data_IF_739148307800
#
_entry.id   IF_739148307800
#
_cell.length_a   1.000
_cell.length_b   1.000
_cell.length_c   1.000
_cell.angle_alpha   90.00
_cell.angle_beta   90.00
_cell.angle_gamma   90.00
#
_symmetry.space_group_name_H-M   'P 1'
#
loop_
_entity.id
_entity.type
_entity.pdbx_description
1 polymer ?
#
# COMPACT_ATOMS: atom_id res chain seq x y z
N UNK A 1 10.38 -14.16 -4.77
CA UNK A 1 10.70 -12.77 -3.95
C UNK A 1 11.64 -11.81 -3.60
N UNK A 2 11.64 -10.55 -3.73
CA UNK A 2 12.94 -9.89 -3.71
C UNK A 2 13.21 -9.77 -2.43
N UNK A 3 14.53 -10.09 -1.86
CA UNK A 3 14.81 -9.78 -0.48
C UNK A 3 15.31 -8.55 -0.20
N UNK A 4 16.01 -7.80 -1.51
CA UNK A 4 16.28 -6.19 -1.01
C UNK A 4 15.54 -4.98 -1.32
N UNK A 5 14.39 -5.62 -2.09
CA UNK A 5 13.00 -4.65 -1.93
C UNK A 5 12.38 -5.02 0.02
N UNK A 6 12.31 -6.07 0.28
CA UNK A 6 11.86 -6.04 1.54
C UNK A 6 12.45 -5.30 3.02
N UNK A 7 13.80 -5.55 2.37
CA UNK A 7 15.14 -4.88 3.12
C UNK A 7 14.78 -3.27 3.36
N UNK A 8 14.57 -3.09 2.14
CA UNK A 8 14.43 -1.01 1.44
C UNK A 8 13.23 -0.71 2.44
N UNK A 9 12.15 -1.57 1.98
CA UNK A 9 10.82 -0.61 2.48
C UNK A 9 10.91 -1.36 4.16
N UNK A 10 11.38 -2.22 5.12
CA UNK A 10 11.35 -2.46 5.68
C UNK A 10 12.44 -0.92 6.83
N UNK A 11 13.64 -0.55 6.18
CA UNK A 11 14.23 0.68 6.56
C UNK A 11 13.86 1.56 6.45
N UNK A 12 12.86 2.12 5.78
CA UNK A 12 12.03 2.99 4.91
C UNK A 12 11.17 3.19 6.19
N UNK A 13 10.60 2.26 7.19
CA UNK A 13 9.75 2.25 7.54
C UNK A 13 10.34 2.00 9.60
N UNK A 14 12.04 2.12 9.64
CA UNK A 14 12.37 2.03 10.67
C UNK A 14 11.96 0.81 11.71
N UNK A 15 12.15 -0.29 10.80
CA UNK A 15 11.55 -1.36 11.17
C UNK A 15 12.99 -2.75 10.86
N UNK A 16 13.94 -3.17 11.43
CA UNK A 16 14.98 -3.99 11.74
C UNK A 16 14.54 -5.12 10.91
N UNK A 17 14.92 -5.86 10.13
CA UNK A 17 14.80 -7.29 9.93
C UNK A 17 14.33 -8.24 10.83
N UNK A 18 15.35 -8.32 11.47
CA UNK A 18 15.08 -8.85 13.01
C UNK A 18 14.01 -8.63 13.54
N UNK A 19 13.24 -7.75 13.51
CA UNK A 19 11.93 -7.04 14.08
C UNK A 19 10.77 -7.40 13.22
N UNK A 20 11.07 -7.63 12.04
CA UNK A 20 9.89 -7.89 11.33
C UNK A 20 9.51 -9.46 10.96
N UNK A 21 11.05 -10.09 11.37
CA UNK A 21 10.75 -11.86 11.69
C UNK A 21 10.28 -12.27 12.31
N UNK A 22 9.98 -11.29 13.58
CA UNK A 22 9.97 -11.61 15.11
C UNK A 22 8.17 -11.68 14.94
N UNK A 23 7.35 -10.76 14.04
CA UNK A 23 6.51 -10.20 14.05
C UNK A 23 5.44 -11.28 13.29
N UNK A 24 6.65 -11.73 12.18
CA UNK A 24 5.98 -13.23 11.48
C UNK A 24 6.31 -14.69 11.63
N UNK A 25 6.75 -14.29 13.03
CA UNK A 25 6.94 -15.24 13.79
C UNK A 25 7.98 -16.59 13.51
N UNK A 26 9.57 -15.83 12.76
CA UNK A 26 10.11 -16.89 11.74
C UNK A 26 11.51 -16.29 12.59
N UNK A 27 12.58 -17.23 12.26
CA UNK A 27 13.87 -17.07 12.79
C UNK A 27 14.06 -15.84 11.35
N UNK A 28 15.34 -15.46 11.52
CA UNK A 28 16.07 -14.60 10.37
C UNK A 28 17.10 -15.60 9.56
N UNK A 29 17.37 -16.79 10.04
CA UNK A 29 18.15 -17.75 9.06
C UNK A 29 16.66 -18.48 8.08
N UNK A 30 15.77 -18.92 8.64
CA UNK A 30 14.85 -19.47 8.31
C UNK A 30 13.60 -18.01 6.75
N UNK A 31 14.44 -16.94 7.24
CA UNK A 31 13.34 -16.14 6.28
C UNK A 31 14.39 -16.09 5.07
N UNK A 32 15.85 -16.04 5.53
CA UNK A 32 16.41 -15.80 4.50
C UNK A 32 16.57 -17.12 3.43
N UNK A 33 16.59 -18.36 4.17
CA UNK A 33 16.41 -19.77 3.51
C UNK A 33 15.10 -19.49 2.52
N UNK A 34 14.26 -19.33 3.32
CA UNK A 34 12.67 -18.95 2.95
C UNK A 34 12.72 -18.24 1.44
N UNK A 35 13.37 -16.85 1.32
CA UNK A 35 13.27 -16.25 0.40
C UNK A 35 14.65 -16.61 -0.89
N UNK A 36 15.73 -17.38 -0.33
CA UNK A 36 16.55 -17.98 -1.28
C UNK A 36 15.62 -19.02 -2.02
N UNK A 37 14.98 -20.03 -1.68
CA UNK A 37 14.52 -21.17 -1.79
C UNK A 37 12.63 -20.80 -2.43
N UNK A 38 12.66 -19.38 -2.80
CA UNK A 38 11.28 -19.38 -2.92
C UNK A 38 9.65 -20.01 -2.43
N UNK A 39 10.43 -20.25 -0.99
CA UNK A 39 9.43 -21.56 -0.33
C UNK A 39 8.46 -20.40 0.71
N UNK A 40 8.09 -19.33 0.48
CA UNK A 40 6.87 -18.37 1.41
C UNK A 40 5.47 -19.32 0.90
N UNK A 41 4.80 -19.14 2.10
CA UNK A 41 3.63 -19.47 2.26
C UNK A 41 2.80 -17.93 1.70
N UNK A 42 1.68 -18.49 1.29
CA UNK A 42 0.93 -16.97 0.36
C UNK A 42 0.67 -15.97 1.65
N UNK A 43 -0.11 -16.82 2.82
CA UNK A 43 0.04 -15.98 4.11
C UNK A 43 1.22 -15.23 4.46
N UNK A 44 2.06 -15.86 5.06
CA UNK A 44 3.34 -15.15 5.38
C UNK A 44 4.10 -14.01 4.12
N UNK A 45 3.54 -13.89 3.28
CA UNK A 45 3.71 -13.09 2.13
C UNK A 45 2.82 -11.75 2.18
N UNK A 46 1.25 -12.23 2.46
CA UNK A 46 0.38 -11.28 3.24
C UNK A 46 0.63 -10.87 4.67
N UNK A 47 1.26 -11.57 5.57
CA UNK A 47 1.77 -11.14 7.02
C UNK A 47 2.62 -9.80 6.81
N UNK A 48 3.60 -10.20 5.85
CA UNK A 48 4.87 -9.38 5.69
C UNK A 48 4.52 -7.65 4.89
N UNK A 49 3.41 -8.15 4.14
CA UNK A 49 2.73 -7.09 3.35
C UNK A 49 2.19 -5.76 4.33
N UNK A 50 1.44 -6.42 5.37
CA UNK A 50 0.43 -6.12 5.95
C UNK A 50 1.34 -4.99 7.30
N UNK A 51 2.47 -5.92 7.73
CA UNK A 51 3.15 -5.47 8.59
C UNK A 51 3.98 -4.02 7.98
N UNK A 52 3.95 -4.20 7.05
CA UNK A 52 5.19 -3.14 6.16
C UNK A 52 4.23 -2.37 5.13
N UNK A 53 3.19 -2.35 5.07
CA UNK A 53 1.54 -1.23 4.66
C UNK A 53 1.89 -1.27 3.34
N UNK A 54 2.39 -2.23 2.41
CA UNK A 54 2.61 -2.40 0.85
C UNK A 54 2.11 -3.74 0.08
N UNK A 55 1.42 -3.26 -0.93
CA UNK A 55 1.16 -4.10 -1.83
C UNK A 55 1.88 -5.49 -1.84
N UNK A 56 1.84 -6.70 -1.70
CA UNK A 56 2.58 -8.18 -1.63
C UNK A 56 3.12 -8.04 -3.48
N UNK A 57 2.54 -7.61 -4.15
CA UNK A 57 3.06 -7.61 -5.17
C UNK A 57 4.16 -6.94 -5.84
N UNK A 58 4.78 -5.89 -4.30
CA UNK A 58 6.07 -5.08 -5.09
C UNK A 58 7.29 -5.90 -4.49
N UNK A 59 6.89 -7.51 -3.78
CA UNK A 59 8.13 -8.22 -3.68
C UNK A 59 8.70 -8.93 -4.89
N UNK A 60 7.65 -8.91 -5.85
CA UNK A 60 7.74 -9.66 -7.16
C UNK A 60 8.81 -8.83 -8.23
N UNK A 61 8.02 -7.68 -8.43
CA UNK A 61 8.76 -6.57 -9.53
C UNK A 61 10.50 -7.06 -9.45
N UNK A 62 10.80 -7.45 -10.06
CA UNK A 62 12.25 -7.90 -10.85
C UNK A 62 12.49 -6.45 -11.59
N UNK A 63 12.47 -5.62 -11.21
CA UNK A 63 13.38 -4.53 -11.85
C UNK A 63 13.58 -3.55 -10.81
N UNK A 64 15.37 -3.08 -10.99
CA UNK A 64 15.47 -1.73 -10.12
C UNK A 64 14.72 -0.50 -9.98
N UNK A 65 13.64 -0.79 -10.00
CA UNK A 65 12.54 0.34 -9.82
C UNK A 65 12.95 1.13 -8.07
N UNK A 66 14.28 1.83 -7.82
CA UNK A 66 14.03 2.69 -6.94
C UNK A 66 13.06 3.59 -7.17
N UNK A 67 11.86 3.60 -6.35
CA UNK A 67 11.04 4.35 -6.17
C UNK A 67 11.96 5.10 -5.24
N UNK A 68 12.58 5.83 -6.05
CA UNK A 68 13.41 7.47 -5.71
C UNK A 68 12.30 8.41 -4.69
N UNK A 69 11.39 7.69 -3.94
CA UNK A 69 11.21 9.17 -3.14
C UNK A 69 12.45 9.73 -2.75
N UNK A 70 12.53 10.76 -3.35
CA UNK A 70 13.28 12.10 -2.54
C UNK A 70 14.36 11.48 -2.50
N UNK A 71 15.74 11.95 -3.11
CA UNK A 71 16.98 12.94 -2.66
C UNK A 71 17.41 12.83 -3.90
N UNK A 72 17.41 14.66 -4.28
CA UNK A 72 18.16 15.19 -5.10
C UNK A 72 19.08 15.20 -4.24
N UNK A 73 20.12 15.12 -4.95
CA UNK A 73 21.72 15.33 -5.09
C UNK A 73 22.55 14.65 -5.48
N UNK A 74 23.38 14.83 -7.22
CA UNK A 74 25.30 14.30 -6.72
C UNK A 74 24.84 13.08 -7.88
N UNK A 75 25.41 13.39 -9.31
CA UNK A 75 26.47 12.48 -9.93
C UNK A 75 25.80 11.20 -10.62
N UNK A 76 25.98 11.38 -11.96
CA UNK A 76 26.65 10.31 -13.42
C UNK A 76 27.33 8.96 -13.18
N UNK A 77 27.03 8.17 -13.62
CA UNK A 77 27.77 7.47 -14.86
C UNK A 77 26.64 6.06 -15.22
N UNK A 78 26.98 6.50 -16.53
CA UNK A 78 26.30 5.06 -16.96
C UNK A 78 25.38 4.67 -18.05
N UNK A 79 25.14 5.32 -18.98
CA UNK A 79 24.67 4.84 -20.71
C UNK A 79 23.80 3.58 -20.45
N UNK A 80 22.92 2.75 -20.79
CA UNK A 80 22.27 2.56 -22.16
C UNK A 80 20.49 3.02 -21.98
N UNK A 81 20.81 3.56 -23.27
CA UNK A 81 19.21 4.02 -23.91
C UNK A 81 18.55 2.38 -24.40
N UNK A 82 17.66 2.29 -23.43
CA UNK A 82 16.41 1.00 -23.83
C UNK A 82 15.51 1.79 -23.86
N UNK A 83 14.89 2.46 -24.44
CA UNK A 83 13.40 3.02 -25.03
C UNK A 83 12.26 1.80 -24.93
N UNK A 84 12.47 0.93 -23.36
CA UNK A 84 11.49 0.33 -22.84
C UNK A 84 9.88 1.11 -22.98
N UNK A 85 9.61 1.08 -23.80
CA UNK A 85 7.78 1.65 -24.19
C UNK A 85 7.10 1.05 -22.82
N UNK A 86 6.96 2.46 -21.92
CA UNK A 86 6.35 1.76 -20.58
C UNK A 86 4.93 2.01 -21.03
N UNK A 87 4.40 0.73 -20.60
CA UNK A 87 3.11 0.69 -20.89
C UNK A 87 2.31 1.67 -20.01
N UNK A 88 1.38 2.59 -21.06
CA UNK A 88 0.30 3.77 -20.58
C UNK A 88 0.43 3.89 -19.14
N UNK A 89 1.33 4.84 -18.54
CA UNK A 89 1.05 6.07 -17.95
C UNK A 89 0.39 5.90 -17.37
N UNK A 90 -0.58 7.26 -18.26
CA UNK A 90 -1.91 7.74 -18.26
C UNK A 90 -2.64 6.26 -18.16
N UNK A 91 -2.92 5.60 -17.98
CA UNK A 91 -4.30 4.71 -17.40
C UNK A 91 -3.80 4.34 -15.68
N UNK A 92 -2.75 4.09 -15.41
CA UNK A 92 -2.70 4.17 -13.94
C UNK A 92 -3.40 5.48 -13.60
N UNK A 93 -3.04 7.06 -14.38
CA UNK A 93 -2.99 7.96 -13.76
C UNK A 93 -4.85 8.30 -14.33
N UNK A 94 -5.65 7.88 -15.00
CA UNK A 94 -6.96 7.66 -15.07
C UNK A 94 -7.84 6.90 -13.89
N UNK A 95 -6.82 5.84 -13.74
CA UNK A 95 -7.67 4.83 -12.89
C UNK A 95 -7.69 5.10 -11.42
N UNK A 96 -6.60 6.29 -10.62
CA UNK A 96 -6.19 6.47 -9.72
C UNK A 96 -7.25 8.17 -9.74
N UNK A 97 -7.11 8.57 -11.03
CA UNK A 97 -8.69 9.83 -10.76
C UNK A 97 -9.69 9.24 -10.42
N UNK A 98 -10.31 8.42 -10.72
CA UNK A 98 -11.62 8.02 -11.03
C UNK A 98 -11.94 7.24 -9.36
N UNK A 99 -10.35 6.72 -8.93
CA UNK A 99 -10.45 6.63 -7.51
C UNK A 99 -11.09 7.64 -6.59
N UNK A 100 -10.36 8.99 -6.64
CA UNK A 100 -10.54 9.99 -6.03
C UNK A 100 -12.03 10.66 -6.12
N UNK A 101 -12.40 10.70 -7.54
CA UNK A 101 -14.11 10.72 -7.85
C UNK A 101 -14.94 9.58 -7.23
N UNK A 102 -14.43 8.76 -7.01
CA UNK A 102 -15.37 7.83 -6.23
C UNK A 102 -15.50 8.51 -5.17
N UNK A 103 -14.53 8.42 -4.58
CA UNK A 103 -14.51 8.66 -2.65
C UNK A 103 -14.86 9.85 -2.43
N UNK A 104 -14.85 10.81 -3.45
CA UNK A 104 -15.84 12.55 -3.26
C UNK A 104 -17.39 12.20 -3.24
N UNK A 105 -18.02 11.22 -4.24
CA UNK A 105 -19.29 10.89 -3.81
C UNK A 105 -19.53 9.93 -3.06
N UNK A 106 -19.19 9.59 -2.70
CA UNK A 106 -19.25 8.29 -1.90
C UNK A 106 -19.22 9.48 -0.41
N UNK A 107 -18.34 10.21 0.13
CA UNK A 107 -18.25 11.06 0.78
C UNK A 107 -19.57 12.28 0.99
N UNK A 108 -19.78 13.06 0.02
CA UNK A 108 -21.01 13.33 0.15
C UNK A 108 -22.12 12.78 0.19
N UNK A 109 -22.52 11.68 -0.34
CA UNK A 109 -23.43 10.49 0.12
C UNK A 109 -23.65 10.32 1.12
N UNK A 110 -22.54 10.12 2.17
CA UNK A 110 -22.51 9.97 3.62
C UNK A 110 -23.32 11.53 4.25
N UNK A 111 -22.52 12.40 3.83
CA UNK A 111 -22.81 13.93 4.55
C UNK A 111 -24.43 13.53 4.52
N UNK A 112 -24.92 13.65 3.08
CA UNK A 112 -26.59 13.79 3.16
C UNK A 112 -26.94 12.55 3.90
N UNK A 113 -26.79 11.37 4.10
CA UNK A 113 -27.63 10.50 5.14
C UNK A 113 -27.40 10.86 6.22
N UNK A 114 -26.34 11.38 6.78
CA UNK A 114 -26.08 11.52 8.32
C UNK A 114 -26.87 12.92 8.48
N UNK A 115 -27.64 14.21 7.96
CA UNK A 115 -28.37 15.10 7.52
C UNK A 115 -29.56 14.49 7.63
N UNK A 116 -30.46 13.61 6.78
CA UNK A 116 -30.88 12.84 6.93
C UNK A 116 -31.63 11.99 8.52
N UNK A 117 -30.74 11.81 8.53
CA UNK A 117 -30.78 10.77 10.06
C UNK A 117 -31.21 12.14 10.67
N UNK A 118 -30.41 13.17 11.24
CA UNK A 118 -30.56 14.31 11.79
C UNK A 118 -31.83 14.56 11.99
N UNK A 119 -32.68 14.99 10.70
CA UNK A 119 -33.91 15.40 10.56
C UNK A 119 -34.40 14.71 10.95
N UNK A 120 -34.57 13.36 10.47
CA UNK A 120 -35.86 11.84 10.96
C UNK A 120 -35.84 11.77 13.21
N UNK A 121 -34.54 12.14 13.24
CA UNK A 121 -34.50 12.02 14.79
C UNK A 121 -35.14 13.27 15.40
N UNK A 122 -34.99 14.39 15.06
CA UNK A 122 -36.04 15.42 15.44
C UNK A 122 -36.83 15.14 14.81
N UNK A 123 -37.88 14.54 13.44
CA UNK A 123 -38.72 14.48 13.72
C UNK A 123 -39.70 13.77 14.77
N UNK A 124 -38.91 12.56 15.02
CA UNK A 124 -39.49 11.19 16.26
C UNK A 124 -39.46 12.21 17.70
N UNK A 125 -38.54 13.33 18.04
CA UNK A 125 -38.70 13.52 19.15
C UNK A 125 -40.29 14.79 19.31
N UNK A 126 -40.03 15.28 18.37
CA UNK A 126 -41.53 15.85 18.40
C UNK A 126 -42.71 15.42 18.46
N UNK A 127 -42.89 14.42 17.82
CA UNK A 127 -43.83 13.05 17.97
C UNK A 127 -44.00 12.29 19.20
N UNK A 128 -42.60 12.29 19.99
CA UNK A 128 -42.69 10.96 21.13
C UNK A 128 -43.55 12.87 21.76
N UNK A 129 -43.35 14.07 21.92
CA UNK A 129 -43.80 15.15 23.18
C UNK A 129 -45.04 15.18 22.43
N UNK A 130 -45.67 14.66 21.62
CA UNK A 130 -47.32 15.21 21.14
C UNK A 130 -48.04 13.78 21.52
N UNK A 131 -47.59 13.00 22.24
CA UNK A 131 -47.84 11.89 23.30
C UNK A 131 -48.56 12.30 24.72
#
# INVERSE_FOLDING_TARGET
MNYNKIKDIAAQKNMPISALCKEIGMTESGFYMAVKNKSFKVRTIEDIANILGVSPVIFFNESGDSTNINQASGLNTGTMNQNVRVGNLSDCQKELERAYDKITSLEQRLNDKEEMIKSKDEVIALLREKR
#
